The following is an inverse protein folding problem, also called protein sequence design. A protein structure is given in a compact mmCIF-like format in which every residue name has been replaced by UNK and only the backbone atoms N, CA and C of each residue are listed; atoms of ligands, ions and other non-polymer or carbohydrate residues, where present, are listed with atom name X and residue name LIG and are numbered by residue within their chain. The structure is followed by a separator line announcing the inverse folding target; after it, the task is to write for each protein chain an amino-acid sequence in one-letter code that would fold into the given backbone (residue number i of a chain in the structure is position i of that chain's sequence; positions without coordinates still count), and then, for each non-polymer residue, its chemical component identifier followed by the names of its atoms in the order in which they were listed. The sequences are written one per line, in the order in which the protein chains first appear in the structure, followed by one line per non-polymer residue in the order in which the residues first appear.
data_IF_746777717345
#
_entry.id   IF_746777717345
#
_cell.length_a   1.000
_cell.length_b   1.000
_cell.length_c   1.000
_cell.angle_alpha   90.00
_cell.angle_beta   90.00
_cell.angle_gamma   90.00
#
_symmetry.space_group_name_H-M   'P 1'
#
loop_
_entity.id
_entity.type
_entity.pdbx_description
1 polymer ?
#
# COMPACT_ATOMS: atom_id res chain seq x y z
N UNK A 1 -45.62 -20.32 -9.16
CA UNK A 1 -45.33 -19.27 -7.96
C UNK A 1 -45.25 -21.07 -7.25
N UNK A 2 -44.02 -20.88 -6.12
CA UNK A 2 -44.02 -22.01 -5.11
C UNK A 2 -43.27 -23.55 -5.77
N UNK A 3 -42.16 -23.36 -6.41
CA UNK A 3 -41.83 -24.42 -6.82
C UNK A 3 -40.27 -24.19 -6.08
N UNK A 4 -39.45 -25.52 -5.62
CA UNK A 4 -38.84 -25.38 -4.45
C UNK A 4 -37.62 -25.90 -5.66
N UNK A 5 -36.74 -25.00 -4.83
CA UNK A 5 -35.35 -24.83 -6.05
C UNK A 5 -34.32 -25.89 -4.68
N UNK A 6 -33.88 -26.50 -5.52
CA UNK A 6 -32.46 -26.82 -4.25
C UNK A 6 -31.28 -26.49 -4.89
N UNK A 7 -30.29 -25.61 -4.39
CA UNK A 7 -29.02 -25.54 -4.93
C UNK A 7 -27.89 -26.42 -4.30
N UNK A 8 -27.00 -27.01 -5.24
CA UNK A 8 -26.21 -27.49 -4.63
C UNK A 8 -25.01 -27.25 -5.81
N UNK A 9 -24.18 -26.93 -4.89
CA UNK A 9 -22.71 -26.57 -5.68
C UNK A 9 -21.32 -27.10 -4.87
N UNK A 10 -20.44 -27.83 -5.72
CA UNK A 10 -19.24 -28.41 -4.97
C UNK A 10 -18.20 -27.47 -6.00
N UNK A 11 -17.01 -26.87 -4.65
CA UNK A 11 -15.89 -26.60 -5.22
C UNK A 11 -14.62 -27.31 -4.84
N UNK A 12 -13.57 -27.15 -5.91
CA UNK A 12 -12.74 -27.97 -6.22
C UNK A 12 -11.42 -27.07 -5.87
N UNK A 13 -10.18 -27.03 -4.97
CA UNK A 13 -10.45 -27.98 -4.17
C UNK A 13 -11.56 -27.80 -2.81
N UNK A 14 -12.06 -28.99 -2.03
CA UNK A 14 -13.20 -28.68 -1.44
C UNK A 14 -12.53 -27.23 -0.20
N UNK A 15 -13.39 -26.42 0.07
CA UNK A 15 -13.40 -25.74 0.92
C UNK A 15 -14.27 -25.99 2.64
N UNK A 16 -14.87 -27.56 2.64
CA UNK A 16 -15.97 -27.61 3.72
C UNK A 16 -14.64 -27.23 5.19
N UNK A 17 -13.65 -27.25 5.10
CA UNK A 17 -12.99 -27.03 6.15
C UNK A 17 -12.02 -26.07 6.40
N UNK A 18 -12.34 -24.95 5.32
CA UNK A 18 -12.16 -23.38 5.67
C UNK A 18 -12.89 -22.40 6.33
N UNK A 19 -12.79 -21.50 7.10
CA UNK A 19 -13.35 -21.04 8.02
C UNK A 19 -13.62 -19.18 6.92
N UNK A 20 -12.31 -18.92 6.38
CA UNK A 20 -12.58 -17.94 5.59
C UNK A 20 -11.72 -18.35 4.80
N UNK A 21 -11.76 -17.63 3.02
CA UNK A 21 -10.84 -17.95 1.86
C UNK A 21 -10.88 -16.05 1.41
N UNK A 22 -9.76 -15.36 0.81
CA UNK A 22 -9.85 -14.70 0.17
C UNK A 22 -9.10 -15.30 -1.57
N UNK A 23 -10.01 -14.49 -2.43
CA UNK A 23 -9.56 -14.84 -4.13
C UNK A 23 -8.22 -13.43 -3.99
N UNK A 24 -7.45 -14.08 -4.82
CA UNK A 24 -5.97 -13.32 -5.35
C UNK A 24 -6.06 -13.91 -6.47
N UNK A 25 -5.25 -13.58 -7.33
CA UNK A 25 -4.18 -14.42 -8.35
C UNK A 25 -3.09 -13.07 -9.14
N UNK A 26 -2.54 -13.92 -10.00
CA UNK A 26 -2.11 -15.01 -10.14
C UNK A 26 -1.49 -15.86 -8.88
N UNK A 27 -1.59 -17.24 -8.61
CA UNK A 27 -0.63 -17.67 -8.38
C UNK A 27 0.85 -17.57 -8.55
N UNK A 28 1.95 -17.39 -7.91
CA UNK A 28 2.96 -16.32 -8.20
C UNK A 28 4.52 -17.27 -7.58
N UNK A 29 4.20 -17.97 -6.55
CA UNK A 29 5.00 -18.69 -5.56
C UNK A 29 4.73 -20.05 -5.45
N UNK A 30 4.87 -21.06 -5.73
CA UNK A 30 4.64 -22.62 -5.22
C UNK A 30 6.48 -23.55 -4.97
N UNK A 31 5.86 -24.52 -4.00
CA UNK A 31 7.06 -25.27 -3.24
C UNK A 31 8.52 -24.67 -3.38
N UNK A 32 8.47 -23.84 -3.37
CA UNK A 32 9.98 -22.54 -2.63
C UNK A 32 10.29 -22.02 -4.07
N UNK A 33 9.41 -22.00 -5.17
CA UNK A 33 10.26 -21.41 -6.38
C UNK A 33 9.08 -20.22 -6.70
N UNK A 34 9.66 -19.54 -7.99
CA UNK A 34 8.43 -19.12 -8.72
C UNK A 34 7.55 -19.67 -9.52
N UNK A 35 6.54 -19.43 -9.60
CA UNK A 35 5.29 -20.47 -10.58
C UNK A 35 4.32 -19.53 -10.64
N UNK A 36 4.60 -18.96 -12.15
CA UNK A 36 3.24 -18.15 -12.90
C UNK A 36 3.61 -18.86 -13.80
N UNK A 37 1.56 -19.15 -13.85
CA UNK A 37 1.36 -19.30 -15.27
C UNK A 37 -0.17 -18.25 -15.36
N UNK A 38 0.25 -17.11 -15.45
CA UNK A 38 -0.69 -15.83 -15.59
C UNK A 38 -1.78 -16.00 -16.88
N UNK A 39 -1.12 -16.76 -18.16
CA UNK A 39 -2.01 -16.70 -18.93
C UNK A 39 -2.93 -17.63 -18.80
N UNK A 40 -3.06 -19.27 -18.09
CA UNK A 40 -4.05 -20.00 -17.53
C UNK A 40 -4.93 -19.30 -16.52
N UNK A 41 -4.34 -19.14 -15.83
CA UNK A 41 -4.88 -17.79 -14.90
C UNK A 41 -6.02 -17.08 -15.37
N UNK A 42 -6.39 -16.52 -16.35
CA UNK A 42 -6.87 -15.56 -16.80
C UNK A 42 -6.15 -13.82 -16.89
N UNK A 43 -4.92 -14.03 -16.77
CA UNK A 43 -4.16 -12.58 -16.68
C UNK A 43 -3.40 -12.40 -17.56
N UNK A 44 -3.85 -11.39 -18.83
CA UNK A 44 -2.82 -11.42 -19.78
C UNK A 44 -1.03 -10.74 -19.67
N UNK A 45 -0.52 -10.94 -20.59
CA UNK A 45 1.70 -10.74 -20.29
C UNK A 45 1.71 -9.54 -20.12
N UNK A 46 1.00 -8.22 -20.24
CA UNK A 46 1.07 -6.62 -19.78
C UNK A 46 1.15 -6.86 -18.24
N UNK A 47 -0.05 -7.58 -17.63
CA UNK A 47 -0.10 -7.77 -15.91
C UNK A 47 1.24 -7.96 -15.17
N UNK A 48 1.44 -9.10 -16.16
CA UNK A 48 2.82 -10.02 -15.55
C UNK A 48 3.81 -9.47 -15.63
N UNK A 49 4.57 -9.01 -16.57
CA UNK A 49 5.85 -7.89 -16.92
C UNK A 49 5.66 -6.46 -16.72
N UNK A 50 4.29 -5.63 -16.72
CA UNK A 50 4.62 -4.25 -16.19
C UNK A 50 5.04 -3.67 -15.30
N UNK A 51 5.53 -3.45 -14.41
CA UNK A 51 6.12 -2.95 -12.61
C UNK A 51 5.18 -1.66 -12.49
N UNK A 52 4.00 -2.48 -11.63
CA UNK A 52 3.13 -1.74 -10.79
C UNK A 52 2.97 -1.91 -9.31
N UNK A 53 2.32 -0.92 -8.56
CA UNK A 53 2.21 -1.27 -7.20
C UNK A 53 1.44 -2.76 -6.75
N UNK A 54 2.03 -3.39 -6.42
CA UNK A 54 1.73 -5.11 -5.77
C UNK A 54 1.10 -5.32 -4.48
N UNK A 55 0.48 -6.00 -4.33
CA UNK A 55 -0.10 -6.54 -3.06
C UNK A 55 -0.10 -8.05 -3.42
N UNK A 56 0.54 -8.76 -1.91
CA UNK A 56 1.01 -10.06 -2.05
C UNK A 56 0.97 -10.51 -0.66
N UNK A 57 0.34 -11.78 -0.72
CA UNK A 57 0.46 -12.77 0.25
C UNK A 57 0.82 -13.91 0.20
N UNK A 58 2.04 -14.59 1.10
CA UNK A 58 2.72 -15.79 0.82
C UNK A 58 2.87 -16.19 2.63
N UNK A 59 2.73 -17.56 2.68
CA UNK A 59 3.32 -18.51 3.43
C UNK A 59 4.50 -19.05 3.43
N UNK A 60 5.04 -19.26 4.99
CA UNK A 60 6.71 -19.94 4.86
C UNK A 60 6.41 -21.53 5.26
N UNK A 61 7.80 -21.96 5.48
CA UNK A 61 7.55 -23.14 5.78
C UNK A 61 7.28 -23.85 7.17
N UNK A 62 7.02 -22.72 8.11
CA UNK A 62 7.15 -22.83 9.28
C UNK A 62 5.11 -22.18 9.70
N UNK A 63 4.53 -22.03 8.20
CA UNK A 63 2.69 -21.74 8.58
C UNK A 63 2.78 -20.42 8.73
N UNK A 64 3.97 -19.63 8.91
CA UNK A 64 4.14 -17.93 9.40
C UNK A 64 3.29 -17.34 8.05
N UNK A 65 2.17 -16.14 8.29
CA UNK A 65 1.83 -15.90 6.90
C UNK A 65 2.65 -14.55 6.66
N UNK A 66 3.31 -13.92 4.96
CA UNK A 66 3.62 -13.36 4.96
C UNK A 66 2.51 -12.19 4.34
N UNK A 67 2.34 -10.93 4.61
CA UNK A 67 2.13 -9.64 3.69
C UNK A 67 2.37 -8.69 2.78
N UNK A 68 2.44 -8.92 1.94
CA UNK A 68 3.72 -7.59 1.33
C UNK A 68 2.50 -6.54 0.58
N UNK A 69 2.94 -5.73 0.52
CA UNK A 69 2.73 -4.96 -0.32
C UNK A 69 4.52 -3.56 -0.85
N UNK A 70 4.23 -3.56 -2.33
CA UNK A 70 4.81 -3.02 -2.82
C UNK A 70 4.45 -1.76 -3.60
N UNK A 71 4.80 -0.58 -3.21
CA UNK A 71 4.63 1.10 -3.78
C UNK A 71 5.03 0.49 -5.34
N UNK A 72 4.32 1.74 -6.32
CA UNK A 72 4.65 1.88 -7.93
C UNK A 72 4.66 3.24 -7.78
N UNK A 73 4.39 3.56 -9.50
CA UNK A 73 4.17 4.47 -10.22
C UNK A 73 4.11 5.91 -9.60
N UNK A 74 5.62 5.80 -9.16
CA UNK A 74 6.26 6.93 -8.43
C UNK A 74 7.40 7.18 -8.51
N UNK A 75 7.94 8.18 -9.37
CA UNK A 75 9.45 8.45 -10.01
C UNK A 75 10.51 7.90 -9.30
N UNK A 76 10.11 8.89 -7.96
CA UNK A 76 10.96 9.51 -7.23
C UNK A 76 11.11 8.65 -5.70
N UNK A 77 10.25 6.98 -5.62
CA UNK A 77 10.06 6.62 -4.34
C UNK A 77 10.14 5.14 -5.23
N UNK A 78 9.68 4.90 -5.83
CA UNK A 78 9.35 3.21 -6.23
C UNK A 78 8.69 3.09 -7.49
N UNK A 79 9.50 2.66 -8.49
CA UNK A 79 8.84 2.28 -9.80
C UNK A 79 7.54 1.21 -9.75
N UNK A 80 7.53 0.26 -9.18
CA UNK A 80 6.36 -0.62 -8.58
C UNK A 80 7.55 -2.20 -9.00
N UNK A 81 7.09 -3.18 -8.92
CA UNK A 81 7.74 -4.73 -9.03
C UNK A 81 6.48 -5.53 -10.58
N UNK A 82 6.97 -6.15 -11.23
CA UNK A 82 6.38 -7.65 -11.91
C UNK A 82 6.19 -8.56 -11.10
N UNK A 83 5.20 -9.20 -11.50
CA UNK A 83 4.82 -10.59 -10.82
C UNK A 83 6.09 -11.42 -10.48
N UNK A 84 6.99 -11.39 -11.49
CA UNK A 84 8.37 -12.24 -10.96
C UNK A 84 9.02 -11.77 -10.02
N UNK A 85 8.85 -10.05 -9.60
CA UNK A 85 10.18 -9.47 -8.99
C UNK A 85 8.91 -9.53 -7.35
N UNK A 86 8.32 -9.75 -7.70
CA UNK A 86 6.82 -9.69 -6.07
C UNK A 86 6.82 -11.50 -5.96
N UNK A 87 6.89 -12.33 -6.82
CA UNK A 87 7.62 -13.56 -6.52
C UNK A 87 9.04 -13.91 -5.53
N UNK A 88 9.65 -13.26 -6.15
CA UNK A 88 10.92 -13.28 -5.70
C UNK A 88 11.11 -12.14 -4.44
N UNK A 89 10.56 -11.35 -3.91
CA UNK A 89 10.71 -10.93 -2.80
C UNK A 89 9.96 -11.54 -1.93
N UNK A 90 8.95 -12.41 -2.14
CA UNK A 90 7.95 -13.38 -1.01
C UNK A 90 9.14 -14.56 -1.04
N UNK A 91 9.68 -15.14 -1.81
CA UNK A 91 10.79 -15.80 -1.63
C UNK A 91 12.13 -15.29 -0.57
N UNK A 92 12.66 -14.48 -0.82
CA UNK A 92 13.51 -13.72 -0.25
C UNK A 92 13.08 -13.54 1.30
N UNK A 93 11.92 -13.67 1.57
CA UNK A 93 11.30 -13.25 2.88
C UNK A 93 11.02 -14.85 3.48
N UNK A 94 11.17 -16.29 2.77
CA UNK A 94 11.12 -17.20 3.01
C UNK A 94 9.43 -18.04 2.92
N UNK A 95 8.96 -17.05 1.53
CA UNK A 95 7.44 -18.13 1.38
C UNK A 95 7.91 -19.17 0.63
N UNK A 96 7.04 -20.19 1.19
CA UNK A 96 7.11 -21.36 0.31
C UNK A 96 5.94 -21.38 -0.68
N UNK A 97 4.71 -20.74 -0.53
CA UNK A 97 3.44 -20.51 -1.17
C UNK A 97 3.53 -18.89 -1.14
N UNK A 98 3.01 -19.02 -2.67
CA UNK A 98 2.63 -17.49 -2.43
C UNK A 98 1.67 -17.01 -3.78
N UNK A 99 0.86 -15.88 -3.55
CA UNK A 99 -0.58 -15.27 -4.20
C UNK A 99 -0.57 -13.82 -4.31
N UNK A 100 -0.27 -13.71 -5.56
CA UNK A 100 -0.60 -11.91 -5.95
C UNK A 100 -1.84 -11.65 -5.79
N UNK A 101 -2.22 -10.01 -5.27
CA UNK A 101 -3.88 -9.61 -4.64
C UNK A 101 -3.94 -8.61 -5.61
N UNK A 102 -5.12 -7.89 -5.40
CA UNK A 102 -5.55 -6.52 -6.12
C UNK A 102 -4.16 -5.78 -6.15
N UNK A 103 -3.80 -5.19 -6.97
CA UNK A 103 -2.74 -4.38 -6.96
C UNK A 103 -2.93 -2.77 -7.44
N UNK A 104 -2.12 -1.96 -7.81
CA UNK A 104 -1.89 -0.92 -8.47
C UNK A 104 -2.45 0.70 -7.66
N UNK A 105 -3.17 1.03 -7.83
CA UNK A 105 -4.13 2.00 -7.31
C UNK A 105 -5.01 1.68 -6.08
N UNK A 106 -5.18 0.71 -5.82
CA UNK A 106 -5.41 -0.40 -4.76
C UNK A 106 -4.66 -0.69 -3.38
N UNK A 107 -3.65 -1.09 -3.70
CA UNK A 107 -2.46 -1.56 -3.16
C UNK A 107 -2.54 -0.14 -1.81
N UNK A 108 -2.74 -1.24 -0.40
CA UNK A 108 -2.27 -0.08 0.54
C UNK A 108 -2.20 -1.06 1.75
N UNK A 109 -1.33 -0.44 2.60
CA UNK A 109 -1.10 -1.35 4.02
C UNK A 109 -1.37 -0.66 5.06
N UNK A 110 -2.66 -1.01 5.88
CA UNK A 110 -2.74 -0.16 7.20
C UNK A 110 -2.60 -0.74 8.33
N UNK A 111 -1.61 -0.38 8.92
CA UNK A 111 -0.95 -0.82 10.26
C UNK A 111 -1.96 -0.36 11.71
N UNK A 112 -2.52 -0.39 12.53
CA UNK A 112 -3.49 0.07 13.25
C UNK A 112 -4.02 1.91 12.62
N UNK A 113 -5.01 1.41 11.37
CA UNK A 113 -5.22 2.70 11.18
C UNK A 113 -4.67 3.85 10.47
N UNK A 114 -3.00 3.47 10.64
CA UNK A 114 -2.75 4.23 10.04
C UNK A 114 -1.96 3.48 8.59
N UNK A 115 -1.92 4.43 7.22
CA UNK A 115 -1.71 4.17 6.17
C UNK A 115 0.23 3.85 6.30
N UNK A 116 0.75 2.53 6.15
CA UNK A 116 2.30 2.87 5.83
C UNK A 116 3.18 2.34 4.98
N UNK A 117 2.41 2.76 3.85
CA UNK A 117 3.12 2.71 2.45
C UNK A 117 2.60 4.11 1.76
N UNK A 118 3.18 4.24 0.96
CA UNK A 118 2.60 5.43 -0.10
C UNK A 118 1.88 4.49 -1.81
N UNK A 119 0.68 5.14 -0.91
CA UNK A 119 -0.17 4.79 -2.33
C UNK A 119 0.04 5.47 -3.50
N UNK A 120 -0.39 4.90 -4.58
CA UNK A 120 -0.09 5.08 -5.60
C UNK A 120 -0.59 6.46 -6.50
N UNK A 121 -2.25 6.74 -6.10
CA UNK A 121 -2.57 7.71 -5.99
C UNK A 121 -2.71 9.28 -5.35
N UNK A 122 -3.54 10.42 -5.75
CA UNK A 122 -3.23 11.28 -4.60
C UNK A 122 -4.48 10.86 -3.48
N UNK A 123 -5.07 9.91 -3.03
CA UNK A 123 -5.91 9.44 -2.36
C UNK A 123 -5.68 7.97 -2.22
N UNK A 124 -5.67 7.16 -1.07
CA UNK A 124 -6.24 5.60 -1.18
C UNK A 124 -7.67 5.43 -1.70
N UNK A 125 -7.44 4.44 -2.87
CA UNK A 125 -8.87 4.36 -3.56
C UNK A 125 -9.28 3.35 -2.44
N UNK A 126 -11.18 3.54 -2.73
CA UNK A 126 -12.08 2.44 -2.33
C UNK A 126 -12.02 0.92 -2.87
N UNK A 127 -11.54 0.41 -1.95
CA UNK A 127 -11.72 -1.44 -2.36
C UNK A 127 -12.80 -2.00 -1.80
N UNK A 128 -13.58 -2.72 -2.67
CA UNK A 128 -14.30 -3.72 -2.78
C UNK A 128 -14.45 -4.85 -1.05
N UNK A 129 -12.91 -5.12 -0.59
CA UNK A 129 -12.67 -6.38 0.08
C UNK A 129 -11.10 -5.70 1.09
N UNK A 130 -10.65 -6.78 1.40
CA UNK A 130 -9.41 -6.22 2.18
C UNK A 130 -8.87 -7.60 3.16
N UNK A 131 -7.77 -7.95 3.40
CA UNK A 131 -7.31 -9.03 4.55
C UNK A 131 -7.20 -8.20 5.64
N UNK A 132 -7.77 -8.65 6.44
CA UNK A 132 -7.26 -7.78 8.04
C UNK A 132 -7.32 -8.69 9.25
N UNK A 133 -6.04 -8.57 10.04
CA UNK A 133 -5.49 -9.07 10.92
C UNK A 133 -5.90 -8.98 12.23
N UNK A 134 -7.05 -9.21 13.01
CA UNK A 134 -7.44 -8.81 14.03
C UNK A 134 -6.93 -9.85 15.38
N UNK A 135 -6.88 -9.19 16.56
CA UNK A 135 -6.03 -9.48 17.79
C UNK A 135 -7.66 -9.09 19.04
N UNK A 136 -7.66 -10.05 19.45
CA UNK A 136 -8.44 -10.07 20.76
C UNK A 136 -7.78 -9.48 21.70
N UNK A 137 -6.41 -9.35 22.34
CA UNK A 137 -5.55 -8.41 22.93
C UNK A 137 -6.20 -6.96 23.39
N UNK A 138 -6.87 -6.64 23.98
CA UNK A 138 -7.04 -5.34 24.28
C UNK A 138 -5.84 -4.50 23.82
N UNK A 139 -6.23 -3.61 23.70
CA UNK A 139 -5.13 -2.49 23.02
C UNK A 139 -5.02 -1.41 24.44
N UNK A 140 -4.08 -1.40 25.21
CA UNK A 140 -3.74 -0.93 26.39
C UNK A 140 -4.54 0.98 26.30
N UNK A 141 -5.13 1.25 26.13
CA UNK A 141 -5.87 2.70 26.35
C UNK A 141 -5.42 3.83 27.20
N UNK A 142 -4.54 4.49 26.91
CA UNK A 142 -3.96 5.41 28.14
C UNK A 142 -5.25 6.68 27.56
N UNK A 143 -5.35 7.12 29.26
CA UNK A 143 -6.48 8.76 28.93
C UNK A 143 -5.55 9.76 28.09
N UNK A 144 -4.45 9.44 28.15
CA UNK A 144 -3.70 10.71 27.98
C UNK A 144 -4.04 11.03 26.01
N UNK A 145 -4.08 12.38 26.05
CA UNK A 145 -4.53 12.95 25.07
C UNK A 145 -3.06 12.80 23.71
N UNK A 146 -3.71 13.02 22.70
CA UNK A 146 -3.20 12.87 21.04
C UNK A 146 -2.33 14.19 21.45
N UNK A 147 -1.32 14.25 20.40
CA UNK A 147 -0.53 15.43 20.42
C UNK A 147 0.16 15.30 18.85
N UNK A 148 1.03 16.82 18.47
CA UNK A 148 1.40 17.14 17.69
C UNK A 148 2.71 16.68 17.30
N UNK A 149 3.51 16.42 16.11
CA UNK A 149 5.11 15.59 16.03
C UNK A 149 5.78 16.84 16.59
N UNK A 150 7.32 16.82 16.58
CA UNK A 150 8.45 17.82 16.39
C UNK A 150 8.80 18.09 15.37
N UNK A 151 8.44 18.96 14.78
CA UNK A 151 9.48 19.22 13.50
C UNK A 151 10.25 20.86 13.07
N UNK A 152 11.17 20.44 12.31
CA UNK A 152 12.17 21.70 12.69
C UNK A 152 11.44 22.97 11.43
N UNK A 153 10.74 22.45 10.83
CA UNK A 153 9.80 22.68 9.68
C UNK A 153 8.57 23.66 9.87
N UNK A 154 8.47 24.61 9.57
CA UNK A 154 6.97 24.79 8.90
C UNK A 154 6.53 25.38 7.56
N UNK A 155 5.71 25.49 7.46
CA UNK A 155 4.92 25.90 5.82
C UNK A 155 4.77 25.14 4.76
N UNK A 156 4.68 25.20 3.44
CA UNK A 156 4.74 24.31 2.60
C UNK A 156 6.03 23.58 2.04
N UNK A 157 6.39 22.56 1.55
CA UNK A 157 7.30 21.76 1.01
C UNK A 157 7.23 21.83 -0.45
N UNK A 158 8.10 21.45 -1.15
CA UNK A 158 8.16 21.11 -2.63
C UNK A 158 8.07 19.72 -3.05
N UNK A 159 7.57 18.84 -4.05
CA UNK A 159 8.08 17.67 -4.46
C UNK A 159 9.32 17.53 -4.60
N UNK A 160 9.73 16.29 -3.54
CA UNK A 160 11.13 15.94 -3.42
C UNK A 160 11.87 16.26 -2.05
N UNK A 161 11.18 17.40 -1.42
CA UNK A 161 11.55 17.66 -0.05
C UNK A 161 11.59 16.48 1.05
N UNK A 162 12.77 16.18 1.38
CA UNK A 162 12.77 15.38 2.34
C UNK A 162 12.71 15.92 4.04
N UNK A 163 12.12 15.35 4.83
CA UNK A 163 12.16 15.95 6.07
C UNK A 163 11.95 15.22 7.14
N UNK A 164 12.37 15.50 8.37
CA UNK A 164 12.56 14.50 9.37
C UNK A 164 11.14 14.95 10.58
N UNK A 165 10.47 13.86 11.10
CA UNK A 165 9.68 14.46 12.01
C UNK A 165 9.79 13.37 12.91
N UNK A 166 9.83 13.74 14.65
CA UNK A 166 9.75 13.20 15.53
C UNK A 166 8.88 13.12 16.14
N UNK A 167 8.68 12.57 17.73
CA UNK A 167 8.21 12.70 18.70
C UNK A 167 8.60 13.54 19.76
N UNK A 168 7.49 13.51 20.64
CA UNK A 168 8.26 14.93 21.92
C UNK A 168 9.08 14.00 22.83
N UNK A 169 10.04 14.51 23.03
CA UNK A 169 11.27 13.74 24.15
C UNK A 169 10.59 13.34 25.66
N UNK A 170 9.05 14.73 25.91
CA UNK A 170 8.19 13.72 27.00
C UNK A 170 7.80 12.50 26.88
N UNK A 171 7.12 12.21 25.69
CA UNK A 171 6.97 10.62 25.78
C UNK A 171 8.05 9.88 25.91
N UNK A 172 8.70 9.67 26.78
CA UNK A 172 9.39 8.47 27.06
C UNK A 172 9.32 7.76 26.67
N UNK A 173 10.27 7.16 25.62
CA UNK A 173 10.49 6.07 24.78
C UNK A 173 10.53 5.03 26.20
N UNK A 174 8.96 4.18 26.31
CA UNK A 174 9.45 2.79 26.63
C UNK A 174 9.97 1.80 26.16
N UNK A 175 10.86 1.25 26.61
CA UNK A 175 11.72 -0.03 26.17
C UNK A 175 11.00 -0.78 25.50
N UNK A 176 11.20 -0.68 23.72
CA UNK A 176 9.80 -1.94 23.08
C UNK A 176 9.06 -1.18 22.78
N UNK A 177 8.66 0.46 22.54
CA UNK A 177 7.22 0.79 22.18
C UNK A 177 8.14 1.54 20.48
N UNK A 178 7.48 0.98 19.77
CA UNK A 178 7.80 1.27 18.52
C UNK A 178 6.91 1.92 18.01
N UNK A 179 6.71 3.24 17.47
CA UNK A 179 5.49 4.25 16.80
C UNK A 179 5.11 3.68 15.15
N UNK A 180 4.35 3.50 15.10
CA UNK A 180 3.59 3.00 13.40
C UNK A 180 3.72 4.59 12.65
N UNK A 181 4.32 4.87 12.17
CA UNK A 181 4.60 5.92 11.35
C UNK A 181 3.57 5.96 9.79
N UNK A 182 3.36 7.02 9.72
CA UNK A 182 2.02 7.08 8.11
C UNK A 182 2.05 8.38 7.78
N UNK A 183 1.47 8.11 6.58
CA UNK A 183 1.04 9.56 5.39
C UNK A 183 -0.65 9.38 5.49
N UNK A 184 -1.20 10.48 5.47
CA UNK A 184 -2.56 10.69 4.97
C UNK A 184 -2.45 11.71 3.36
N UNK A 185 -3.30 11.65 2.76
CA UNK A 185 -3.65 11.99 1.47
C UNK A 185 -2.73 12.27 0.54
N UNK A 186 -2.17 11.06 0.47
CA UNK A 186 -0.97 10.44 -0.82
C UNK A 186 -0.09 11.74 -1.09
N UNK A 187 0.50 12.27 -0.46
CA UNK A 187 1.32 13.90 -0.76
C UNK A 187 2.80 13.25 -0.50
N UNK A 188 3.11 12.11 0.03
CA UNK A 188 4.14 11.17 -0.01
C UNK A 188 4.28 10.08 0.73
N UNK A 189 5.55 9.73 1.44
CA UNK A 189 5.67 8.56 2.51
C UNK A 189 6.89 8.99 3.34
N UNK A 190 6.54 8.34 4.52
CA UNK A 190 6.74 8.10 6.10
C UNK A 190 7.88 6.75 6.07
N UNK A 191 9.22 6.83 6.40
CA UNK A 191 9.67 5.44 6.77
C UNK A 191 9.08 5.66 8.31
N UNK A 192 9.50 4.55 9.22
CA UNK A 192 9.36 3.78 10.16
C UNK A 192 10.41 4.72 11.29
N UNK A 193 11.41 5.47 10.96
CA UNK A 193 12.23 5.88 11.58
C UNK A 193 11.39 7.39 11.20
N UNK A 194 10.58 7.75 10.87
CA UNK A 194 9.73 9.44 11.25
C UNK A 194 10.61 10.44 9.99
N UNK A 195 11.52 9.76 8.73
CA UNK A 195 11.43 10.53 7.92
C UNK A 195 10.99 10.27 6.38
N UNK A 196 10.33 11.48 5.83
CA UNK A 196 9.23 12.08 5.41
C UNK A 196 9.61 12.44 4.24
N UNK A 197 9.59 11.90 2.76
CA UNK A 197 9.48 12.53 1.34
C UNK A 197 8.05 12.83 0.71
N UNK A 198 8.46 14.28 0.21
CA UNK A 198 7.29 14.91 -0.46
C UNK A 198 7.14 14.11 -2.12
N UNK A 199 5.84 13.64 -2.47
CA UNK A 199 6.15 12.69 -3.70
C UNK A 199 4.99 13.66 -4.39
N UNK A 200 3.91 14.34 -3.83
CA UNK A 200 2.73 14.64 -4.82
C UNK A 200 2.14 16.05 -4.29
N UNK A 201 2.01 17.12 -4.77
CA UNK A 201 1.28 18.33 -4.57
C UNK A 201 -0.12 18.25 -3.88
N UNK A 202 0.35 19.00 -2.53
CA UNK A 202 -1.70 18.52 -2.25
C UNK A 202 -1.88 18.69 -0.32
N UNK A 203 -2.63 18.48 0.31
CA UNK A 203 -2.41 18.94 1.47
C UNK A 203 -2.48 17.44 2.18
N UNK A 204 -1.49 16.54 3.36
CA UNK A 204 -1.96 15.56 4.34
C UNK A 204 -1.36 15.98 5.30
N UNK A 205 -1.41 14.46 5.89
CA UNK A 205 -0.91 14.51 7.67
C UNK A 205 0.19 13.05 7.77
N UNK A 206 1.50 13.74 8.28
CA UNK A 206 2.19 12.71 8.72
C UNK A 206 1.96 12.46 10.26
N UNK A 207 1.91 11.03 10.48
CA UNK A 207 1.04 10.30 11.78
C UNK A 207 2.38 9.49 12.32
N UNK A 208 2.56 9.64 13.47
CA UNK A 208 2.90 8.63 14.27
C UNK A 208 1.86 8.22 15.80
N UNK A 209 1.31 6.50 15.15
CA UNK A 209 0.45 6.39 15.92
C UNK A 209 1.46 5.56 17.40
N UNK A 210 1.18 5.32 18.75
CA UNK A 210 1.88 4.41 19.80
C UNK A 210 1.23 3.08 20.04
N UNK A 211 2.04 2.29 20.54
CA UNK A 211 1.20 1.46 20.82
C UNK A 211 -0.03 1.18 22.23
N UNK A 212 -0.06 2.59 22.35
CA UNK A 212 -1.01 2.83 24.03
C UNK A 212 -2.14 3.66 23.52
N UNK A 213 -2.27 3.05 21.85
CA UNK A 213 -3.45 4.34 20.87
C UNK A 213 -2.87 5.59 20.86
N UNK A 214 -2.03 6.36 21.80
CA UNK A 214 -1.99 7.71 21.25
C UNK A 214 -1.86 8.06 19.24
N UNK A 215 -1.99 8.87 18.98
CA UNK A 215 -1.76 9.77 17.71
C UNK A 215 -1.23 10.92 17.72
N UNK A 216 0.39 11.02 17.08
CA UNK A 216 1.10 12.48 17.63
C UNK A 216 0.56 13.11 15.24
N UNK A 217 0.17 13.98 15.03
CA UNK A 217 -0.24 14.30 13.94
C UNK A 217 0.57 16.07 13.25
N UNK A 218 1.05 15.62 12.55
CA UNK A 218 1.60 17.18 11.81
C UNK A 218 1.27 17.15 10.47
N UNK A 219 0.28 18.50 10.35
CA UNK A 219 -0.50 19.01 8.86
C UNK A 219 1.04 19.10 7.91
N UNK A 220 0.75 18.93 6.53
CA UNK A 220 1.83 18.97 6.12
C UNK A 220 1.01 19.31 4.18
N UNK A 221 1.61 20.28 4.08
CA UNK A 221 1.38 20.93 2.50
C UNK A 221 2.33 20.50 1.40
N UNK A 222 2.52 20.25 0.06
CA UNK A 222 3.36 19.81 -0.81
C UNK A 222 2.72 20.86 -2.08
N UNK A 223 3.92 21.22 -2.62
CA UNK A 223 3.53 22.47 -3.53
C UNK A 223 3.80 21.59 -5.02
N UNK A 224 3.31 21.49 -5.73
CA UNK A 224 3.60 20.65 -7.38
C UNK A 224 4.25 21.73 -8.13
N UNK A 225 5.39 21.76 -9.01
CA UNK A 225 5.80 22.70 -9.54
C UNK A 225 4.96 22.72 -10.47
N UNK A 226 4.34 24.22 -11.12
CA UNK A 226 3.53 24.67 -12.37
C UNK A 226 4.09 24.09 -13.49
N UNK A 227 3.64 23.61 -14.09
CA UNK A 227 4.13 23.07 -16.07
C UNK A 227 3.48 24.69 -16.70
N UNK A 228 4.48 24.65 -17.07
CA UNK A 228 3.87 25.63 -18.13
C UNK A 228 2.71 25.20 -19.04
N UNK A 229 1.83 25.60 -19.26
CA UNK A 229 0.83 25.52 -20.47
C UNK A 229 1.47 25.43 -21.97
N UNK A 230 0.64 23.80 -22.16
CA UNK A 230 1.24 23.83 -23.73
C UNK A 230 1.20 24.61 -24.92
N UNK A 231 1.86 24.55 -25.34
CA UNK A 231 2.00 25.79 -26.50
C UNK A 231 0.91 25.57 -27.14
N UNK A 232 -0.10 26.41 -27.94
CA UNK A 232 -1.20 25.96 -28.31
C UNK A 232 -0.72 25.35 -29.49
N UNK A 233 -1.24 23.70 -30.51
CA UNK A 233 -0.93 23.40 -31.39
C UNK A 233 -0.87 24.04 -32.85
N UNK A 234 0.16 24.08 -33.48
CA UNK A 234 -0.37 24.81 -34.64
C UNK A 234 -1.34 24.70 -35.23
N UNK A 235 -2.10 25.37 -36.10
CA UNK A 235 -3.32 25.31 -36.75
C UNK A 235 -2.88 24.43 -37.85
N UNK A 236 -4.11 23.43 -38.41
CA UNK A 236 -3.66 22.72 -39.75
C UNK A 236 -3.45 23.81 -40.40
N UNK A 237 -2.47 23.55 -41.45
CA UNK A 237 -2.46 24.22 -42.85
C UNK A 237 -3.19 23.49 -43.77
N UNK A 238 -3.98 24.74 -44.23
CA UNK A 238 -4.88 24.40 -44.98
C UNK A 238 -4.08 23.95 -46.34
N UNK A 239 -3.84 23.04 -47.03
CA UNK A 239 -3.46 22.63 -48.05
C UNK A 239 -4.81 22.88 -49.33
N UNK A 240 -4.03 24.07 -50.10
CA UNK A 240 -4.94 24.40 -51.53
C UNK A 240 -4.13 24.07 -52.24
N UNK A 241 -5.22 22.69 -52.77
CA UNK A 241 -4.28 21.96 -54.39
C UNK A 241 -4.42 23.01 -55.06
N UNK A 242 -4.34 23.51 -55.98
CA UNK A 242 -4.10 23.89 -57.73
C UNK A 242 -4.32 22.19 -58.21
#
# INVERSE_FOLDING_TARGET
RGQKITLRYEVTPSLRNIRQAVAGGPLIVQDGKVALNHIAEGFGEGFNTTRHPRTAAGVTKDGSLLLLTVDGRQPFLSRGASLTDTANLLLKFGATDGVNLDGGGSSAMAVRGVIVNSVSGSQERAVANGLVLVSDKPIPKTIAPDGALLSAFSGAMRIGAVRSFALPASIGKKSGETAIWGVSGGVGFVSQSGMFVALRGGVGNVSAKLSDGRRFTQPVTVIAPVLPSPSPSPAPKTEISE
#
